data_IF_486737988170
#
_entry.id   IF_486737988170
#
_cell.length_a   1.000
_cell.length_b   1.000
_cell.length_c   1.000
_cell.angle_alpha   90.00
_cell.angle_beta   90.00
_cell.angle_gamma   90.00
#
_symmetry.space_group_name_H-M   'P 1'
#
loop_
_entity.id
_entity.type
_entity.pdbx_description
1 polymer ?
#
# COMPACT_ATOMS: atom_id res chain seq x y z
N UNK A 1 3.44 -7.06 -2.67
CA UNK A 1 2.11 -7.56 -1.76
C UNK A 1 1.39 -6.44 -0.59
N UNK A 2 1.08 -5.15 -1.19
CA UNK A 2 0.40 -3.67 -0.60
C UNK A 2 -0.94 -4.01 -1.62
N UNK A 3 -0.65 -4.43 -2.76
CA UNK A 3 -1.90 -3.89 -3.70
C UNK A 3 -1.59 -2.87 -4.56
N UNK A 4 -0.37 -2.51 -4.70
CA UNK A 4 -0.04 -1.46 -5.79
C UNK A 4 -0.49 -1.39 -7.31
N UNK A 5 -0.14 -2.49 -8.01
CA UNK A 5 -0.96 -2.27 -9.22
C UNK A 5 -2.12 -2.72 -8.86
N UNK A 6 -2.78 -4.06 -8.17
CA UNK A 6 -4.38 -3.69 -8.13
C UNK A 6 -5.15 -2.30 -7.71
N UNK A 7 -4.31 -1.16 -7.23
CA UNK A 7 -5.39 -0.43 -6.59
C UNK A 7 -4.76 0.56 -7.93
N UNK A 8 -3.85 0.71 -8.28
CA UNK A 8 -3.83 2.10 -9.62
C UNK A 8 -4.17 1.25 -10.80
N UNK A 9 -4.91 0.00 -11.16
CA UNK A 9 -5.86 -0.42 -12.42
C UNK A 9 -6.94 -0.75 -11.94
N UNK A 10 -7.81 -0.02 -11.74
CA UNK A 10 -9.15 0.64 -11.27
C UNK A 10 -10.17 1.41 -12.39
N UNK A 11 -10.80 0.14 -12.66
CA UNK A 11 -11.67 0.86 -13.92
C UNK A 11 -11.89 2.21 -13.88
N UNK A 12 -12.50 2.67 -12.93
CA UNK A 12 -12.64 4.30 -12.70
C UNK A 12 -12.05 4.83 -12.79
N UNK A 13 -10.74 5.03 -13.17
CA UNK A 13 -9.35 5.83 -13.08
C UNK A 13 -8.49 5.44 -14.45
N UNK A 14 -7.90 6.96 -14.54
CA UNK A 14 -6.70 6.70 -16.08
C UNK A 14 -5.81 6.52 -15.59
N UNK A 15 -5.13 5.42 -16.09
CA UNK A 15 -3.70 4.56 -15.51
C UNK A 15 -2.48 5.11 -16.20
N UNK A 16 -2.21 5.59 -15.47
CA UNK A 16 -0.16 6.21 -16.34
C UNK A 16 0.41 5.33 -16.25
N UNK A 17 0.37 4.23 -15.18
CA UNK A 17 1.42 3.41 -14.51
C UNK A 17 1.28 2.56 -13.02
N UNK A 18 1.62 1.27 -13.44
CA UNK A 18 1.50 1.03 -12.00
C UNK A 18 2.75 0.80 -10.75
N UNK A 19 4.09 1.00 -10.97
CA UNK A 19 4.93 0.96 -10.61
C UNK A 19 6.37 2.20 -10.19
N UNK A 20 6.85 2.46 -11.12
CA UNK A 20 8.07 2.90 -11.62
C UNK A 20 7.63 4.62 -11.86
N UNK A 21 7.05 5.72 -11.24
CA UNK A 21 7.25 6.73 -11.49
C UNK A 21 8.10 8.08 -11.48
N UNK A 22 8.34 9.54 -11.91
CA UNK A 22 9.22 10.67 -11.55
C UNK A 22 8.26 11.52 -10.83
N UNK A 23 8.22 12.37 -10.61
CA UNK A 23 7.67 13.59 -9.78
C UNK A 23 8.28 14.82 -9.84
N UNK A 24 8.24 15.30 -11.10
CA UNK A 24 8.78 16.80 -11.38
C UNK A 24 8.17 17.77 -10.82
N UNK A 25 8.24 18.93 -11.57
CA UNK A 25 7.85 20.07 -10.75
C UNK A 25 6.47 20.12 -11.28
N UNK A 26 6.16 20.29 -11.93
CA UNK A 26 4.50 20.30 -12.55
C UNK A 26 3.58 18.99 -13.16
N UNK A 27 4.80 17.80 -13.15
CA UNK A 27 3.60 16.76 -13.56
C UNK A 27 4.56 15.57 -12.94
N UNK A 28 3.69 14.48 -13.37
CA UNK A 28 3.97 12.78 -12.40
C UNK A 28 4.25 12.21 -13.85
N UNK A 29 4.95 11.02 -13.96
CA UNK A 29 5.54 10.28 -15.64
C UNK A 29 5.97 9.30 -14.65
N UNK A 30 5.44 8.20 -15.49
CA UNK A 30 5.90 6.69 -15.54
C UNK A 30 7.26 6.61 -16.51
N UNK A 31 7.72 5.69 -16.02
CA UNK A 31 9.18 5.40 -16.67
C UNK A 31 9.13 3.72 -17.37
N UNK A 32 8.12 3.34 -17.35
CA UNK A 32 7.69 1.67 -17.76
C UNK A 32 7.10 2.01 -19.09
N UNK A 33 7.26 0.90 -19.99
CA UNK A 33 6.23 0.75 -21.61
C UNK A 33 4.79 -0.37 -21.04
N UNK A 34 4.99 -1.04 -19.72
CA UNK A 34 4.12 -1.92 -19.41
C UNK A 34 3.79 -1.89 -17.81
N UNK A 35 3.77 -2.76 -17.77
CA UNK A 35 2.79 -3.50 -15.79
C UNK A 35 3.28 -5.04 -16.24
N UNK A 36 3.94 -5.20 -14.43
CA UNK A 36 4.07 -6.62 -14.25
C UNK A 36 3.09 -7.22 -12.71
N UNK A 37 2.03 -7.74 -13.13
CA UNK A 37 1.23 -7.82 -12.41
C UNK A 37 1.67 -9.31 -11.54
N UNK A 38 1.04 -9.50 -10.30
CA UNK A 38 0.56 -10.66 -10.04
C UNK A 38 -0.39 -11.58 -10.24
N UNK A 39 -0.59 -12.61 -10.57
CA UNK A 39 -1.95 -13.37 -10.84
C UNK A 39 -1.91 -14.45 -10.50
N UNK A 40 -1.55 -15.21 -9.42
CA UNK A 40 -2.32 -15.92 -8.17
C UNK A 40 -3.70 -15.32 -7.74
N UNK A 41 -4.54 -16.65 -7.75
CA UNK A 41 -6.05 -16.38 -6.89
C UNK A 41 -6.32 -14.76 -8.17
N UNK A 42 -6.21 -14.76 -9.24
CA UNK A 42 -6.49 -13.92 -10.40
C UNK A 42 -8.10 -14.40 -10.64
N UNK A 43 -8.78 -13.25 -10.30
CA UNK A 43 -10.26 -13.43 -11.23
C UNK A 43 -10.82 -12.01 -11.24
N UNK A 44 -11.57 -12.52 -12.62
CA UNK A 44 -12.22 -11.33 -13.56
C UNK A 44 -13.17 -10.56 -12.64
N UNK A 45 -13.77 -10.79 -11.80
CA UNK A 45 -14.52 -10.24 -11.04
C UNK A 45 -14.10 -9.16 -9.95
N UNK A 46 -12.89 -9.29 -9.97
CA UNK A 46 -11.84 -8.63 -8.41
C UNK A 46 -11.01 -7.77 -8.88
N UNK A 47 -10.31 -7.66 -10.29
CA UNK A 47 -9.97 -7.34 -11.37
C UNK A 47 -9.41 -7.78 -12.74
N UNK A 48 -10.69 -6.83 -13.06
CA UNK A 48 -11.18 -6.81 -14.50
C UNK A 48 -10.31 -6.48 -15.66
N UNK A 49 -9.40 -5.34 -15.23
CA UNK A 49 -8.40 -4.43 -16.22
C UNK A 49 -7.13 -5.82 -16.07
N UNK A 50 -6.51 -6.19 -15.24
CA UNK A 50 -5.16 -7.13 -15.62
C UNK A 50 -5.97 -8.10 -15.96
N UNK A 51 -7.15 -8.86 -15.58
CA UNK A 51 -7.51 -10.50 -16.07
C UNK A 51 -7.57 -10.21 -18.02
N UNK A 52 -8.34 -8.91 -18.31
CA UNK A 52 -8.38 -8.71 -19.42
C UNK A 52 -6.80 -7.99 -20.43
N UNK A 53 -6.48 -7.73 -19.64
CA UNK A 53 -5.02 -7.62 -20.10
C UNK A 53 -4.18 -9.07 -20.43
N UNK A 54 -4.51 -10.34 -20.08
CA UNK A 54 -4.02 -11.42 -20.55
C UNK A 54 -4.33 -11.58 -21.75
N UNK A 55 -3.59 -11.60 -22.60
CA UNK A 55 -4.59 -11.78 -24.23
C UNK A 55 -2.70 -12.13 -25.05
N UNK A 56 -2.98 -12.51 -25.86
CA UNK A 56 -2.16 -12.84 -26.98
C UNK A 56 -0.88 -10.95 -27.04
N UNK A 57 0.37 -11.14 -26.81
CA UNK A 57 1.21 -10.22 -26.56
C UNK A 57 1.67 -10.23 -24.95
N UNK A 58 1.06 -10.98 -24.18
CA UNK A 58 1.62 -10.66 -22.72
C UNK A 58 2.90 -11.94 -22.46
N UNK A 59 3.25 -11.36 -21.56
CA UNK A 59 3.73 -12.83 -21.10
C UNK A 59 3.86 -13.48 -20.03
N UNK A 60 3.53 -14.40 -19.65
CA UNK A 60 2.75 -15.04 -18.94
C UNK A 60 4.11 -16.14 -17.46
N UNK A 61 4.29 -15.67 -16.25
CA UNK A 61 5.39 -16.65 -15.93
C UNK A 61 5.06 -17.58 -14.61
N UNK A 62 5.38 -18.62 -14.43
CA UNK A 62 4.80 -19.51 -13.45
C UNK A 62 3.30 -20.10 -13.15
N UNK A 63 2.54 -19.87 -14.35
CA UNK A 63 1.63 -19.68 -13.97
C UNK A 63 0.79 -21.49 -14.51
N UNK A 64 0.22 -22.12 -14.34
CA UNK A 64 0.15 -23.21 -14.76
C UNK A 64 -1.15 -23.51 -15.60
N UNK A 65 -0.47 -24.21 -17.30
CA UNK A 65 -1.75 -24.14 -17.92
C UNK A 65 -2.20 -25.35 -18.45
N UNK A 66 -3.09 -25.86 -18.99
CA UNK A 66 -3.77 -27.17 -19.58
C UNK A 66 -2.89 -27.04 -20.73
N UNK A 67 -2.85 -28.37 -21.26
CA UNK A 67 -1.85 -28.57 -22.40
C UNK A 67 -2.55 -29.05 -23.80
N UNK A 68 -3.50 -29.38 -23.56
CA UNK A 68 -4.85 -29.21 -24.70
C UNK A 68 -5.82 -27.96 -24.71
N UNK A 69 -6.05 -27.31 -23.91
CA UNK A 69 -7.26 -26.49 -23.90
C UNK A 69 -6.34 -24.86 -23.95
N UNK A 70 -5.41 -24.99 -23.45
CA UNK A 70 -4.48 -23.53 -23.33
C UNK A 70 -5.32 -22.59 -22.28
N UNK A 71 -5.92 -22.83 -21.44
CA UNK A 71 -6.69 -22.35 -20.25
C UNK A 71 -5.56 -22.42 -19.15
N UNK A 72 -5.15 -20.79 -18.72
CA UNK A 72 -4.46 -20.38 -17.30
C UNK A 72 -5.30 -20.55 -16.48
N UNK A 73 -4.60 -22.13 -15.40
CA UNK A 73 -5.14 -21.81 -13.58
C UNK A 73 -4.69 -20.96 -12.86
N UNK A 74 -4.92 -19.53 -12.41
CA UNK A 74 -4.59 -18.81 -11.53
C UNK A 74 -4.68 -18.83 -10.60
N UNK A 75 -5.54 -20.01 -9.90
CA UNK A 75 -5.96 -20.51 -8.35
C UNK A 75 -4.66 -21.90 -8.01
N UNK A 76 -3.65 -22.59 -9.40
CA UNK A 76 -2.68 -23.06 -8.87
C UNK A 76 -1.50 -22.69 -8.72
N UNK A 77 -1.04 -22.81 -7.64
CA UNK A 77 0.21 -22.43 -6.87
C UNK A 77 1.29 -23.68 -6.60
N UNK A 78 1.06 -24.75 -7.53
CA UNK A 78 1.96 -25.88 -7.36
C UNK A 78 3.72 -25.80 -8.09
N UNK A 79 3.63 -24.79 -8.98
CA UNK A 79 4.95 -24.11 -9.15
C UNK A 79 5.49 -23.36 -8.29
N UNK A 80 4.75 -22.32 -7.95
CA UNK A 80 4.92 -21.17 -7.54
C UNK A 80 4.08 -20.02 -7.13
N UNK A 81 3.54 -19.81 -5.79
CA UNK A 81 2.76 -18.62 -5.83
C UNK A 81 3.06 -17.21 -6.04
N UNK A 82 4.03 -17.08 -7.00
CA UNK A 82 4.55 -16.25 -7.47
C UNK A 82 4.44 -16.32 -9.11
N UNK A 83 3.28 -16.62 -8.99
CA UNK A 83 3.00 -16.17 -10.70
C UNK A 83 2.61 -14.45 -11.01
N UNK A 84 3.45 -14.54 -12.44
CA UNK A 84 3.08 -13.19 -12.99
C UNK A 84 3.01 -13.00 -14.36
N UNK A 85 2.33 -11.76 -14.60
CA UNK A 85 2.29 -11.57 -15.80
C UNK A 85 2.50 -10.28 -16.30
N UNK A 86 3.43 -9.83 -17.46
CA UNK A 86 3.55 -8.76 -18.27
C UNK A 86 3.33 -8.51 -19.57
N UNK A 87 2.17 -7.26 -19.54
CA UNK A 87 1.51 -6.64 -20.64
C UNK A 87 2.06 -5.53 -20.51
N UNK A 88 1.67 -4.78 -21.84
CA UNK A 88 2.19 -3.44 -22.23
C UNK A 88 1.01 -2.49 -21.40
N UNK A 89 1.62 -1.48 -21.28
CA UNK A 89 0.16 -0.65 -20.69
C UNK A 89 -0.59 0.07 -21.36
N UNK A 90 -1.07 0.18 -22.62
CA UNK A 90 -2.28 0.14 -23.33
C UNK A 90 -2.76 -0.94 -23.51
N UNK A 91 -2.59 -2.47 -22.52
CA UNK A 91 -3.35 -3.24 -22.69
C UNK A 91 -4.76 -3.04 -21.61
N UNK A 92 -4.59 -2.06 -20.62
CA UNK A 92 -5.24 -1.36 -20.04
C UNK A 92 -6.38 -0.64 -20.57
N UNK A 93 -7.24 -0.91 -20.66
CA UNK A 93 -8.06 0.03 -21.54
C UNK A 93 -8.76 1.29 -20.95
N UNK A 94 -8.61 2.23 -20.22
CA UNK A 94 -8.26 3.12 -19.61
C UNK A 94 -7.00 3.82 -19.28
N UNK A 95 -5.44 3.15 -20.04
CA UNK A 95 -4.45 3.49 -19.67
C UNK A 95 -4.63 4.72 -20.44
N UNK A 96 -3.81 6.40 -19.74
CA UNK A 96 -3.17 7.78 -20.67
C UNK A 96 -2.01 7.61 -20.99
N UNK A 97 -1.82 7.56 -22.54
CA UNK A 97 -0.83 7.39 -22.88
C UNK A 97 -0.41 9.30 -23.52
N UNK A 98 0.86 9.42 -23.32
CA UNK A 98 1.77 8.85 -22.73
C UNK A 98 2.44 8.23 -21.65
N UNK A 99 1.55 8.16 -20.57
CA UNK A 99 1.73 8.17 -19.18
C UNK A 99 2.23 9.23 -18.42
N UNK A 100 1.52 10.00 -18.53
CA UNK A 100 2.22 11.92 -18.32
C UNK A 100 0.65 12.04 -16.99
N UNK A 101 1.05 12.51 -15.76
CA UNK A 101 -0.05 12.81 -15.49
C UNK A 101 0.40 15.05 -14.81
N UNK A 102 -0.41 15.46 -14.53
CA UNK A 102 -0.35 16.87 -13.28
C UNK A 102 -0.12 16.50 -11.85
N UNK A 103 -0.12 17.58 -11.60
CA UNK A 103 0.89 17.36 -9.91
C UNK A 103 -0.17 16.88 -9.31
N UNK A 104 0.23 15.84 -8.34
CA UNK A 104 -0.89 14.64 -7.60
C UNK A 104 -1.32 16.05 -6.68
N UNK A 105 -3.08 15.40 -6.47
CA UNK A 105 -3.33 15.79 -5.24
C UNK A 105 -3.77 15.34 -3.99
N UNK A 106 -3.81 13.95 -4.09
CA UNK A 106 -3.76 13.43 -3.15
C UNK A 106 -2.12 11.64 -3.35
N UNK A 107 -1.86 11.47 -2.28
CA UNK A 107 -0.50 10.64 -2.14
C UNK A 107 -1.45 9.33 -1.03
N UNK A 108 -0.99 8.19 -1.42
CA UNK A 108 -0.87 7.16 -1.02
C UNK A 108 0.22 6.28 -0.76
N UNK A 109 0.53 6.08 0.38
CA UNK A 109 1.27 4.96 0.89
C UNK A 109 0.21 3.92 1.39
N UNK A 110 1.08 2.51 0.28
CA UNK A 110 0.23 1.42 0.86
C UNK A 110 0.95 0.84 2.18
N UNK A 111 0.71 0.39 3.30
CA UNK A 111 1.18 -0.59 4.15
C UNK A 111 0.19 -1.82 4.30
N UNK A 112 0.78 -3.04 4.59
CA UNK A 112 0.16 -4.13 4.75
C UNK A 112 0.58 -4.69 6.28
N UNK A 113 -0.27 -3.92 7.22
CA UNK A 113 -0.13 -4.78 8.46
C UNK A 113 -0.57 -6.12 9.02
N UNK A 114 0.57 -7.12 8.91
CA UNK A 114 0.22 -8.47 9.52
C UNK A 114 -0.47 -8.96 10.82
N UNK A 115 0.19 -7.75 12.01
CA UNK A 115 -0.34 -7.61 13.12
C UNK A 115 -2.11 -7.32 13.84
N UNK A 116 -2.36 -6.60 12.65
CA UNK A 116 -3.32 -6.03 12.58
C UNK A 116 -4.09 -5.09 13.51
N UNK A 117 -3.24 -4.23 13.68
CA UNK A 117 -3.58 -3.20 14.66
C UNK A 117 -3.27 -1.88 13.89
N UNK A 118 -2.93 -1.27 13.28
CA UNK A 118 -3.23 0.12 11.71
C UNK A 118 -4.42 0.06 12.32
N UNK A 119 -4.64 1.57 11.98
CA UNK A 119 -6.13 1.91 11.02
C UNK A 119 -5.80 1.56 9.49
N UNK A 120 -7.24 1.60 8.94
CA UNK A 120 -7.18 0.70 7.44
C UNK A 120 -7.02 1.91 6.82
N UNK A 121 -7.20 3.47 7.14
CA UNK A 121 -6.93 4.24 6.42
C UNK A 121 -6.79 5.58 7.74
N UNK A 122 -5.54 6.17 7.57
CA UNK A 122 -4.93 7.32 8.20
C UNK A 122 -4.44 8.29 7.26
N UNK A 123 -4.83 9.85 7.95
CA UNK A 123 -4.54 10.99 7.46
C UNK A 123 -3.30 11.05 7.83
N UNK A 124 -1.58 11.82 7.14
CA UNK A 124 -0.70 11.68 7.75
C UNK A 124 -0.63 13.50 7.06
N UNK A 125 -0.11 14.43 8.42
CA UNK A 125 0.69 15.62 7.98
C UNK A 125 2.03 15.81 7.60
N UNK A 126 2.63 16.79 7.09
CA UNK A 126 3.86 16.93 6.53
C UNK A 126 5.03 15.70 6.79
N UNK A 127 4.84 15.91 8.01
CA UNK A 127 6.21 15.12 9.16
C UNK A 127 5.76 13.76 9.06
N UNK A 128 4.50 13.38 9.33
CA UNK A 128 3.97 11.70 9.55
C UNK A 128 4.24 11.53 8.14
N UNK A 129 3.95 11.83 6.94
CA UNK A 129 4.21 11.43 6.00
C UNK A 129 5.83 11.23 5.40
N UNK A 130 6.66 12.01 6.08
CA UNK A 130 8.03 11.92 5.61
C UNK A 130 8.37 10.71 6.63
N UNK A 131 8.18 10.68 7.79
CA UNK A 131 8.17 9.45 8.45
C UNK A 131 7.94 8.38 8.20
N UNK A 132 6.98 7.93 7.77
CA UNK A 132 6.19 6.67 7.05
C UNK A 132 6.73 6.34 5.77
N UNK A 133 7.24 7.15 5.26
CA UNK A 133 8.30 7.25 3.93
C UNK A 133 9.34 6.49 4.51
N UNK A 134 10.24 6.97 4.93
CA UNK A 134 11.60 7.00 5.67
C UNK A 134 11.15 5.49 5.90
N UNK A 135 10.88 5.24 6.78
CA UNK A 135 10.51 3.46 7.68
C UNK A 135 9.87 2.76 6.51
N UNK A 136 9.31 2.94 5.78
CA UNK A 136 8.71 2.09 4.27
C UNK A 136 8.16 0.91 5.54
N UNK A 137 6.89 1.19 6.40
CA UNK A 137 6.49 0.05 7.12
C UNK A 137 5.58 -1.04 6.09
N UNK A 138 6.07 -2.62 6.32
CA UNK A 138 5.01 -3.54 5.52
C UNK A 138 5.74 -4.90 6.14
N UNK A 139 4.36 -5.94 5.58
CA UNK A 139 4.53 -6.76 5.83
C UNK A 139 5.28 -8.02 4.68
N UNK A 140 5.90 -8.58 4.89
CA UNK A 140 6.48 -9.41 3.70
C UNK A 140 5.35 -11.02 3.93
N UNK A 141 4.62 -10.90 2.59
CA UNK A 141 3.57 -11.53 2.57
C UNK A 141 4.18 -13.25 2.12
N UNK A 142 3.34 -14.22 2.88
CA UNK A 142 3.65 -15.46 2.04
C UNK A 142 3.94 -15.83 1.01
N UNK A 143 4.48 -16.83 0.32
CA UNK A 143 5.19 -16.94 -0.87
C UNK A 143 5.71 -15.81 -1.77
N UNK A 144 6.06 -14.78 -1.51
CA UNK A 144 6.46 -13.36 -2.06
C UNK A 144 7.91 -13.85 -2.28
N UNK A 145 8.56 -14.17 -1.09
CA UNK A 145 10.36 -14.72 -0.88
C UNK A 145 10.28 -16.15 -0.77
N UNK A 146 11.46 -16.65 -1.48
CA UNK A 146 11.66 -18.18 -0.49
C UNK A 146 11.75 -18.04 0.40
N UNK A 147 11.31 -18.85 1.18
CA UNK A 147 10.96 -19.62 3.04
C UNK A 147 10.36 -18.33 3.85
N UNK A 148 9.27 -17.73 3.13
CA UNK A 148 8.74 -16.75 4.21
C UNK A 148 7.01 -17.44 4.07
N UNK A 149 6.76 -18.31 4.54
CA UNK A 149 5.59 -19.23 4.79
C UNK A 149 4.36 -18.59 5.78
N UNK A 150 4.83 -17.71 6.68
CA UNK A 150 3.70 -16.26 7.54
C UNK A 150 3.95 -14.95 7.41
N UNK A 151 2.99 -14.04 7.01
CA UNK A 151 3.51 -12.96 6.74
C UNK A 151 4.49 -12.30 7.97
N UNK A 152 5.40 -11.51 7.40
CA UNK A 152 6.37 -11.11 8.54
C UNK A 152 6.81 -9.46 8.34
N UNK A 153 6.92 -8.13 9.38
CA UNK A 153 6.86 -7.26 9.54
C UNK A 153 8.29 -6.94 8.95
N UNK A 154 8.46 -5.72 8.10
CA UNK A 154 9.30 -5.91 7.38
C UNK A 154 9.49 -4.28 7.32
N UNK A 155 10.60 -3.38 7.24
CA UNK A 155 11.06 -1.87 6.92
C UNK A 155 11.57 -1.59 5.95
N UNK A 156 11.38 -1.16 4.90
CA UNK A 156 11.83 -1.26 3.12
C UNK A 156 11.80 0.27 3.39
N UNK A 157 13.38 0.59 3.57
CA UNK A 157 13.51 2.58 3.62
C UNK A 157 13.02 2.92 2.10
N UNK A 158 12.69 3.76 2.63
CA UNK A 158 11.62 4.97 1.04
C UNK A 158 10.86 3.75 0.29
N UNK A 159 10.25 2.80 1.11
CA UNK A 159 9.48 1.70 0.36
C UNK A 159 10.23 0.91 -1.00
N UNK A 160 11.25 1.60 -1.02
CA UNK A 160 12.37 1.46 -2.42
C UNK A 160 14.09 1.53 -2.48
N UNK A 161 15.06 1.15 -1.45
CA UNK A 161 15.68 1.35 -0.56
C UNK A 161 17.15 1.13 -1.96
N UNK A 162 17.30 -0.02 -2.71
CA UNK A 162 17.26 -0.66 -3.96
C UNK A 162 17.80 0.69 -4.78
N UNK A 163 16.38 1.50 -5.11
CA UNK A 163 16.33 2.51 -6.20
C UNK A 163 16.83 3.96 -5.61
N UNK A 164 17.51 4.00 -4.65
CA UNK A 164 17.74 5.50 -3.95
C UNK A 164 19.00 5.51 -2.93
N UNK A 165 19.76 6.53 -3.92
CA UNK A 165 21.29 6.12 -4.02
C UNK A 165 21.74 7.35 -3.08
N UNK A 166 20.82 7.58 -2.34
CA UNK A 166 20.98 9.09 -1.75
C UNK A 166 21.30 8.87 -0.12
N UNK A 167 21.48 9.94 0.51
CA UNK A 167 20.90 9.51 2.54
C UNK A 167 19.70 9.64 2.12
N UNK A 168 18.46 8.95 2.90
CA UNK A 168 16.88 8.63 3.33
C UNK A 168 16.60 10.68 3.34
N UNK A 169 17.36 11.13 4.30
CA UNK A 169 17.06 12.89 4.39
C UNK A 169 16.85 13.47 3.66
N UNK A 170 17.53 13.06 2.55
CA UNK A 170 17.00 13.99 1.18
C UNK A 170 16.06 13.63 0.38
N UNK A 171 16.19 12.60 0.53
CA UNK A 171 13.99 12.22 0.17
C UNK A 171 13.13 12.49 0.34
N UNK A 172 13.52 12.34 1.91
CA UNK A 172 12.67 12.72 3.28
C UNK A 172 12.04 14.32 2.52
N UNK A 173 12.78 15.32 3.04
CA UNK A 173 12.82 16.20 2.64
C UNK A 173 11.88 16.61 1.37
N UNK A 174 12.74 15.84 0.16
CA UNK A 174 12.32 16.28 -1.44
C UNK A 174 10.43 16.01 -1.29
N UNK A 175 10.59 14.97 -0.53
CA UNK A 175 8.62 14.42 -0.24
C UNK A 175 8.07 15.74 0.26
N UNK A 176 8.95 15.88 1.35
CA UNK A 176 8.08 17.20 2.45
C UNK A 176 7.74 18.48 1.27
N UNK A 177 8.70 18.94 0.53
CA UNK A 177 8.69 19.91 -0.06
C UNK A 177 7.69 19.55 -1.17
N UNK A 178 7.82 18.72 -1.89
CA UNK A 178 6.94 18.46 -3.06
C UNK A 178 5.27 18.43 -2.28
N UNK A 179 4.59 17.88 -0.78
CA UNK A 179 3.58 18.03 -0.43
C UNK A 179 3.20 19.39 -0.29
N UNK A 180 4.34 19.96 0.40
CA UNK A 180 3.67 21.94 0.94
C UNK A 180 3.76 22.14 -0.59
N UNK A 181 4.15 22.20 -1.38
CA UNK A 181 4.38 22.94 -2.85
C UNK A 181 2.83 22.71 -3.54
N UNK A 182 2.43 21.13 -3.36
CA UNK A 182 1.40 20.67 -4.33
C UNK A 182 -0.26 20.99 -3.46
N UNK A 183 0.12 21.21 -2.27
CA UNK A 183 -0.82 20.75 -1.63
C UNK A 183 -1.47 19.49 -1.14
N UNK A 184 -0.63 18.27 -1.56
CA UNK A 184 -1.42 17.29 -1.97
C UNK A 184 -1.27 16.43 -0.26
N UNK A 185 -2.57 16.01 -0.11
CA UNK A 185 -3.25 15.50 1.01
C UNK A 185 -2.63 14.15 0.55
N UNK A 186 -2.13 13.42 2.05
CA UNK A 186 -1.55 12.38 2.15
C UNK A 186 -2.29 11.06 3.18
N UNK A 187 -2.29 10.03 2.78
CA UNK A 187 -3.17 9.23 3.49
C UNK A 187 -1.98 7.78 3.55
N UNK A 188 -2.00 7.07 4.47
CA UNK A 188 -1.83 5.34 4.76
C UNK A 188 -3.02 4.65 4.62
N UNK A 189 -2.90 3.86 3.58
CA UNK A 189 -3.72 2.60 3.49
C UNK A 189 -3.20 1.62 3.63
N UNK A 190 -3.78 0.89 5.14
CA UNK A 190 -3.54 -0.52 5.21
C UNK A 190 -4.21 -1.67 4.49
N UNK A 191 -3.61 -2.36 3.68
CA UNK A 191 -4.28 -3.21 3.17
C UNK A 191 -4.02 -4.49 3.98
N UNK A 192 -3.58 -4.44 4.84
CA UNK A 192 -3.39 -6.12 6.03
C UNK A 192 -4.76 -6.69 6.65
N UNK A 193 -4.59 -6.82 7.83
CA UNK A 193 -5.23 -7.93 8.52
C UNK A 193 -6.42 -7.31 9.44
N UNK A 194 -7.04 -6.98 10.28
CA UNK A 194 -7.80 -6.67 10.49
C UNK A 194 -8.38 -7.85 12.11
N UNK A 195 -8.76 -7.13 13.04
CA UNK A 195 -9.72 -7.33 13.88
C UNK A 195 -8.86 -8.70 14.86
N UNK A 196 -7.58 -8.56 14.59
CA UNK A 196 -6.61 -9.64 14.98
C UNK A 196 -5.15 -9.34 14.11
N UNK A 197 -4.29 -10.46 14.48
CA UNK A 197 -3.39 -10.65 13.40
C UNK A 197 -3.07 -11.93 12.37
N UNK A 198 -2.45 -11.98 11.87
CA UNK A 198 -2.35 -12.97 10.58
C UNK A 198 -2.07 -13.93 11.21
N UNK A 199 -1.36 -14.29 12.43
CA UNK A 199 -0.82 -15.60 12.87
C UNK A 199 -1.99 -16.25 13.91
N UNK A 200 -3.18 -15.26 14.01
CA UNK A 200 -3.70 -15.50 14.83
C UNK A 200 -5.03 -15.78 13.79
N UNK A 201 -4.70 -16.31 12.79
CA UNK A 201 -6.15 -16.31 11.87
C UNK A 201 -7.02 -15.40 11.36
N UNK A 202 -6.95 -13.85 12.06
CA UNK A 202 -7.71 -12.78 11.47
C UNK A 202 -7.39 -12.91 9.90
N UNK A 203 -8.74 -12.42 8.89
CA UNK A 203 -8.90 -12.23 7.79
C UNK A 203 -7.89 -10.58 7.36
N UNK A 204 -7.64 -11.05 6.14
CA UNK A 204 -7.08 -10.16 5.55
C UNK A 204 -8.29 -8.69 5.32
N UNK A 205 -8.47 -7.61 4.66
CA UNK A 205 -9.09 -6.12 4.85
C UNK A 205 -9.74 -6.47 3.48
N UNK A 206 -10.89 -6.30 3.16
CA UNK A 206 -11.78 -6.97 1.93
C UNK A 206 -10.92 -5.72 0.69
N UNK A 207 -10.75 -6.51 -0.39
CA UNK A 207 -10.56 -5.26 -1.57
C UNK A 207 -11.05 -4.27 -1.83
N UNK A 208 -12.58 -4.45 -1.43
CA UNK A 208 -13.86 -3.63 -1.99
C UNK A 208 -13.73 -2.32 -1.07
N UNK A 209 -13.20 -2.48 0.10
CA UNK A 209 -13.36 -1.59 1.50
C UNK A 209 -11.84 -0.99 1.30
N UNK A 210 -10.63 -1.26 0.87
CA UNK A 210 -9.50 -0.71 0.60
C UNK A 210 -10.28 0.45 -0.78
N UNK A 211 -10.76 -0.21 -1.95
CA UNK A 211 -11.51 0.69 -2.75
C UNK A 211 -12.09 1.65 -2.53
N UNK A 212 -12.80 1.33 -1.78
CA UNK A 212 -13.97 2.49 -1.32
C UNK A 212 -13.16 3.41 -0.14
N UNK A 213 -11.94 3.38 0.25
CA UNK A 213 -11.43 4.58 1.41
C UNK A 213 -10.59 5.11 -0.11
N UNK A 214 -10.26 4.54 -0.90
CA UNK A 214 -9.21 5.17 -1.86
C UNK A 214 -9.86 5.77 -2.67
N UNK A 215 -11.15 5.49 -2.67
CA UNK A 215 -11.82 6.78 -3.66
C UNK A 215 -12.23 7.78 -3.37
N UNK A 216 -12.50 7.71 -1.79
CA UNK A 216 -13.15 8.22 -0.80
C UNK A 216 -12.09 9.07 -0.74
N UNK A 217 -10.67 9.38 -0.03
CA UNK A 217 -9.66 10.15 -0.17
C UNK A 217 -9.09 10.87 -1.66
N UNK A 218 -9.48 10.50 -3.01
CA UNK A 218 -9.44 11.25 -4.42
C UNK A 218 -10.54 11.75 -4.59
N UNK A 219 -11.76 11.56 -3.74
CA UNK A 219 -13.14 12.40 -4.06
C UNK A 219 -13.34 13.49 -3.07
N UNK A 220 -12.05 13.54 -1.86
CA UNK A 220 -12.45 14.42 -0.87
C UNK A 220 -13.18 14.21 -0.17
N UNK A 221 -14.24 13.28 -0.16
CA UNK A 221 -15.25 12.88 0.37
C UNK A 221 -14.81 12.51 2.40
N UNK A 222 -13.41 12.71 2.72
CA UNK A 222 -12.83 13.04 4.37
C UNK A 222 -12.87 14.42 4.46
N UNK A 223 -12.96 15.49 3.47
CA UNK A 223 -12.95 16.56 4.63
C UNK A 223 -13.94 17.42 4.88
N UNK A 224 -14.94 16.26 5.54
CA UNK A 224 -16.08 16.96 5.96
C UNK A 224 -16.35 15.64 6.88
N UNK A 225 -15.62 14.77 6.87
CA UNK A 225 -15.65 13.58 8.55
C UNK A 225 -14.98 13.89 9.21
N UNK A 226 -15.05 13.78 10.42
CA UNK A 226 -14.30 13.84 11.66
C UNK A 226 -13.55 12.67 11.45
N UNK A 227 -12.49 13.22 12.25
CA UNK A 227 -11.08 12.54 12.14
C UNK A 227 -10.94 11.92 14.14
N UNK A 228 -10.07 11.05 14.55
CA UNK A 228 -10.13 10.76 15.78
C UNK A 228 -8.52 10.34 15.81
N UNK A 229 -7.72 10.97 16.99
CA UNK A 229 -6.51 10.56 17.27
C UNK A 229 -5.84 9.53 17.83
N UNK A 230 -5.02 8.72 17.02
CA UNK A 230 -4.66 7.42 17.56
C UNK A 230 -2.92 7.66 17.84
N UNK A 231 -3.29 7.83 19.54
CA UNK A 231 -1.91 8.01 20.51
C UNK A 231 -1.25 7.06 20.43
N UNK A 232 -1.09 5.99 20.49
CA UNK A 232 -0.11 4.90 19.72
C UNK A 232 1.02 5.01 18.43
N UNK A 233 0.17 5.04 17.17
CA UNK A 233 0.61 5.52 16.10
C UNK A 233 0.98 7.04 15.54
N UNK A 234 0.50 7.59 16.63
CA UNK A 234 0.58 9.33 16.17
C UNK A 234 -0.32 9.61 15.34
N UNK A 235 -1.05 9.32 14.33
CA UNK A 235 -1.89 9.20 12.92
C UNK A 235 -3.58 9.43 13.11
N UNK A 236 -3.90 10.38 12.17
CA UNK A 236 -5.56 10.62 12.27
C UNK A 236 -6.00 9.91 11.27
N UNK A 237 -7.17 9.04 11.53
CA UNK A 237 -8.44 8.49 11.57
C UNK A 237 -9.52 8.53 11.38
N UNK A 238 -10.15 8.00 9.89
CA UNK A 238 -11.89 8.92 9.96
C UNK A 238 -12.47 8.41 10.75
N UNK A 239 -13.73 8.25 11.37
CA UNK A 239 -14.76 7.90 11.79
C UNK A 239 -16.09 7.25 11.00
N UNK A 240 -16.17 7.83 9.58
CA UNK A 240 -16.61 7.12 8.80
C UNK A 240 -16.32 7.28 7.33
N UNK A 241 -16.50 6.43 6.22
CA UNK A 241 -16.34 6.39 5.34
C UNK A 241 -17.15 5.59 4.27
N UNK A 242 -17.81 6.44 3.26
CA UNK A 242 -18.71 5.87 2.37
C UNK A 242 -18.91 4.33 1.48
N UNK A 243 -19.37 3.50 1.26
CA UNK A 243 -19.31 2.16 1.38
C UNK A 243 -17.78 1.06 1.94
N UNK A 244 -18.02 1.84 3.43
CA UNK A 244 -16.93 1.08 4.52
C UNK A 244 -18.28 0.90 5.31
N UNK A 245 -18.19 0.12 6.27
CA UNK A 245 -18.95 -0.07 7.57
C UNK A 245 -17.77 0.70 8.71
N UNK A 246 -18.71 1.43 9.56
CA UNK A 246 -17.57 2.50 10.57
C UNK A 246 -17.05 1.69 11.44
N UNK A 247 -17.58 0.49 12.00
CA UNK A 247 -16.91 -0.51 13.02
C UNK A 247 -15.37 -0.84 12.21
N UNK A 248 -15.24 -0.61 10.60
CA UNK A 248 -14.26 -1.24 10.58
C UNK A 248 -12.91 -0.40 10.42
N UNK A 249 -13.19 0.56 10.61
CA UNK A 249 -12.35 2.10 10.78
C UNK A 249 -11.69 1.98 12.04
N UNK A 250 -12.16 1.31 12.89
CA UNK A 250 -11.66 1.35 14.73
C UNK A 250 -11.35 -0.11 14.84
N UNK A 251 -9.29 0.26 14.78
CA UNK A 251 -8.44 -1.28 14.54
C UNK A 251 -9.07 -1.61 15.90
N UNK A 252 -9.07 -1.08 17.17
CA UNK A 252 -8.90 -1.64 18.21
C UNK A 252 -10.33 -2.17 18.65
N UNK A 253 -11.27 -1.45 18.08
CA UNK A 253 -12.46 -2.12 18.54
C UNK A 253 -13.15 -2.79 17.43
N UNK A 254 -12.37 -3.18 16.67
CA UNK A 254 -12.32 -5.04 16.12
C UNK A 254 -12.01 -6.36 16.90
N UNK A 255 -10.51 -5.75 17.99
CA UNK A 255 -10.28 -6.73 18.48
C UNK A 255 -11.04 -7.23 19.44
N UNK A 256 -11.43 -8.48 19.98
CA UNK A 256 -12.07 -8.96 20.70
C UNK A 256 -11.55 -8.98 22.28
N UNK A 257 -10.23 -8.52 22.46
CA UNK A 257 -9.36 -8.66 23.80
C UNK A 257 -8.78 -7.34 23.20
N UNK A 258 -9.16 -6.07 24.23
CA UNK A 258 -8.72 -4.88 24.07
C UNK A 258 -7.05 -4.88 24.72
N UNK A 259 -6.89 -5.22 25.75
CA UNK A 259 -5.82 -5.35 26.15
C UNK A 259 -4.83 -6.17 25.04
N UNK A 260 -4.74 -7.42 24.69
CA UNK A 260 -4.03 -7.73 23.68
C UNK A 260 -3.87 -6.85 22.68
N UNK A 261 -5.00 -6.46 22.26
CA UNK A 261 -5.23 -4.85 21.10
C UNK A 261 -3.86 -4.47 21.67
N UNK A 262 -3.83 -3.69 23.06
CA UNK A 262 -2.90 -2.69 23.20
C UNK A 262 -1.59 -2.62 23.11
N UNK A 263 -1.14 -4.45 23.77
CA UNK A 263 -0.06 -4.82 23.66
C UNK A 263 0.82 -4.93 22.75
N UNK A 264 0.09 -5.65 21.55
CA UNK A 264 -0.10 -5.48 20.38
C UNK A 264 0.52 -4.31 19.35
N UNK A 265 -0.30 -3.14 19.44
CA UNK A 265 0.03 -1.94 19.11
C UNK A 265 1.31 -1.53 19.70
N UNK A 266 1.72 -1.57 20.97
CA UNK A 266 2.76 -0.83 21.71
C UNK A 266 4.15 -2.25 21.12
N UNK A 267 3.80 -3.05 21.17
CA UNK A 267 5.04 -3.76 20.51
C UNK A 267 5.17 -3.18 19.08
N UNK A 268 4.39 -3.24 18.38
CA UNK A 268 4.88 -2.38 16.69
C UNK A 268 5.12 -1.15 16.79
N UNK A 269 4.91 -0.24 18.06
CA UNK A 269 4.95 1.34 18.02
C UNK A 269 6.98 1.24 18.18
N UNK A 270 7.15 0.04 19.22
CA UNK A 270 8.39 0.06 19.36
C UNK A 270 9.05 -0.46 18.56
N UNK A 271 8.97 -1.10 17.41
CA UNK A 271 9.50 -2.00 16.73
C UNK A 271 10.00 -0.75 15.44
N UNK A 272 9.11 0.49 15.56
CA UNK A 272 8.91 1.20 14.92
C UNK A 272 10.30 2.27 15.32
N UNK A 273 10.19 2.54 16.71
CA UNK A 273 11.22 3.16 17.20
C UNK A 273 12.79 2.99 16.93
N UNK A 274 12.60 1.49 17.16
CA UNK A 274 13.90 0.84 17.48
C UNK A 274 14.46 0.48 15.70
N UNK A 275 13.57 0.54 14.51
CA UNK A 275 14.29 0.53 13.46
C UNK A 275 14.50 1.93 12.94
N UNK A 276 13.95 3.00 13.02
CA UNK A 276 13.99 4.41 13.10
C UNK A 276 15.66 4.97 13.61
N UNK A 277 15.59 4.67 14.80
CA UNK A 277 17.08 5.39 16.05
C UNK A 277 17.97 4.29 15.11
N UNK A 278 17.82 3.25 14.91
CA UNK A 278 19.14 2.56 14.41
C UNK A 278 19.60 2.72 13.18
N UNK A 279 18.46 3.08 12.04
CA UNK A 279 18.58 3.60 10.61
C UNK A 279 18.90 4.57 9.97
N UNK A 280 18.30 5.79 11.01
CA UNK A 280 18.17 7.07 10.36
C UNK A 280 18.53 8.42 11.93
N UNK A 281 20.01 7.73 12.43
CA UNK A 281 20.62 8.71 13.72
C UNK A 281 20.59 10.53 13.72
N UNK A 282 20.43 10.45 12.24
CA UNK A 282 20.65 12.22 11.62
C UNK A 282 19.97 12.49 11.15
N UNK A 283 18.54 11.80 10.74
CA UNK A 283 17.28 11.98 10.79
C UNK A 283 16.34 13.54 11.44
N UNK A 284 16.09 14.82 10.89
CA UNK A 284 15.63 16.03 11.36
C UNK A 284 14.86 15.27 12.64
N UNK A 285 14.99 15.76 13.48
CA UNK A 285 13.88 15.59 15.13
C UNK A 285 12.58 16.23 14.43
N UNK A 286 12.05 17.02 14.12
CA UNK A 286 10.66 17.04 13.72
C UNK A 286 10.29 15.60 12.25
N UNK A 287 10.50 15.48 11.91
CA UNK A 287 10.50 14.16 11.21
C UNK A 287 10.51 12.86 12.44
N UNK A 288 11.16 12.57 13.22
CA UNK A 288 11.56 11.71 14.16
C UNK A 288 10.23 11.50 15.35
N UNK A 289 9.98 12.85 15.60
CA UNK A 289 8.78 13.25 16.48
C UNK A 289 8.11 12.49 15.88
N UNK A 290 7.58 12.60 14.47
CA UNK A 290 6.27 12.41 14.16
C UNK A 290 5.97 10.72 14.22
N UNK A 291 6.62 9.76 14.23
CA UNK A 291 6.30 8.24 14.44
C UNK A 291 5.81 8.07 15.39
N UNK A 292 5.54 6.59 15.82
CA UNK A 292 4.50 5.89 16.21
C UNK A 292 5.20 6.32 18.19
N UNK A 293 4.61 6.13 19.47
CA UNK A 293 5.08 6.00 20.26
C UNK A 293 4.44 5.06 21.33
N UNK A 294 5.15 4.18 21.70
CA UNK A 294 4.68 3.16 22.66
C UNK A 294 4.15 3.73 24.34
N UNK A 295 3.09 3.30 24.88
CA UNK A 295 2.79 3.77 25.93
C UNK A 295 3.10 2.61 27.04
#
# INVERSE_FOLDING_TARGET
>A
GTGKTTLSADPNRKLIGDDEHGWADDSVFNFEGGCYAKCINLKEENEPEIYHAIRFGSLVENVVMDEETREFDFDDGSLTENTRVGYPVNYISNAAIPGVGGIPKVVIFLTADAFGVLPPISRLDENAAMYHFVTGFTSKLAGTERGVTEPQPTFSTLFGEPFMPMDPSVYAEMLGKRIRESGAKVYLVNTGWAGGSAASGAKRMKLAYTRAMVTAALNGDFDHIEFKHHDVFNVDYPTSCPNVPDEMLDARGLWADKDAYDAQANKLANMFAENFAKKYPNMPAHIAAAGPKAK
#
